data_IF_356890881889
#
_entry.id   IF_356890881889
#
_cell.length_a   1.000
_cell.length_b   1.000
_cell.length_c   1.000
_cell.angle_alpha   90.00
_cell.angle_beta   90.00
_cell.angle_gamma   90.00
#
_symmetry.space_group_name_H-M   'P 1'
#
loop_
_entity.id
_entity.type
_entity.pdbx_description
1 polymer ?
#
# COMPACT_ATOMS: atom_id res chain seq x y z
N UNK A 1 -25.47 -38.61 -31.11
CA UNK A 1 -25.17 -37.05 -31.94
C UNK A 1 -24.61 -36.18 -30.66
N UNK A 2 -23.48 -35.41 -30.85
CA UNK A 2 -22.47 -34.79 -29.93
C UNK A 2 -23.46 -33.11 -30.87
N UNK A 3 -23.63 -32.44 -29.61
CA UNK A 3 -23.97 -30.77 -29.68
C UNK A 3 -22.46 -30.02 -29.13
N UNK A 4 -21.86 -29.62 -30.29
CA UNK A 4 -20.70 -28.79 -30.00
C UNK A 4 -21.33 -27.60 -29.04
N UNK A 5 -20.92 -27.69 -27.85
CA UNK A 5 -20.73 -26.03 -26.64
C UNK A 5 -19.91 -25.00 -27.42
N UNK A 6 -20.40 -24.09 -28.17
CA UNK A 6 -19.52 -23.08 -28.51
C UNK A 6 -19.11 -21.92 -27.08
N UNK A 7 -17.65 -22.08 -26.90
CA UNK A 7 -17.07 -20.88 -25.88
C UNK A 7 -17.82 -19.68 -26.17
N UNK A 8 -17.94 -19.20 -24.70
CA UNK A 8 -18.54 -17.22 -24.52
C UNK A 8 -17.14 -16.91 -25.07
N UNK A 9 -17.44 -15.56 -25.75
CA UNK A 9 -16.50 -14.72 -26.16
C UNK A 9 -16.08 -13.55 -24.96
N UNK A 10 -14.73 -13.97 -24.16
CA UNK A 10 -14.63 -12.99 -23.83
C UNK A 10 -14.16 -11.91 -23.69
N UNK A 11 -14.86 -11.15 -22.76
CA UNK A 11 -13.90 -9.54 -22.89
C UNK A 11 -12.27 -9.30 -23.02
N UNK A 12 -11.88 -9.15 -23.99
CA UNK A 12 -10.76 -8.86 -23.99
C UNK A 12 -10.71 -7.27 -24.44
N UNK A 13 -10.22 -6.76 -23.13
CA UNK A 13 -9.95 -5.38 -22.77
C UNK A 13 -8.47 -4.87 -22.76
N UNK A 14 -8.04 -5.08 -23.88
CA UNK A 14 -6.93 -4.41 -24.46
C UNK A 14 -5.94 -4.01 -23.63
N UNK A 15 -4.81 -4.71 -23.79
CA UNK A 15 -3.44 -4.09 -23.41
C UNK A 15 -3.34 -3.21 -24.19
N UNK A 16 -3.23 -1.36 -22.73
CA UNK A 16 -2.27 -0.50 -23.51
C UNK A 16 -1.12 -0.64 -22.99
N UNK A 17 -0.25 -0.72 -23.49
CA UNK A 17 1.26 -0.92 -23.08
C UNK A 17 1.45 0.46 -24.23
N UNK A 18 1.64 1.46 -23.92
CA UNK A 18 2.15 2.68 -23.96
C UNK A 18 3.03 2.50 -24.60
N UNK A 19 3.85 1.59 -25.83
CA UNK A 19 5.49 2.51 -26.10
C UNK A 19 5.53 3.60 -26.40
N UNK A 20 6.52 4.24 -25.29
CA UNK A 20 6.89 5.78 -25.53
C UNK A 20 7.91 5.38 -25.53
N UNK A 21 9.07 5.21 -26.89
CA UNK A 21 10.49 5.48 -27.15
C UNK A 21 11.17 6.94 -26.04
N UNK A 22 11.68 6.54 -25.33
CA UNK A 22 12.33 7.59 -24.44
C UNK A 22 13.55 8.51 -25.42
N UNK A 23 12.90 9.66 -25.28
CA UNK A 23 13.80 11.06 -25.94
C UNK A 23 14.29 11.36 -24.74
N UNK A 24 15.31 10.96 -24.43
CA UNK A 24 16.99 11.54 -23.31
C UNK A 24 16.51 13.27 -23.25
N UNK A 25 16.13 13.59 -22.02
CA UNK A 25 15.64 14.61 -21.50
C UNK A 25 16.76 15.65 -21.17
N UNK A 26 16.14 17.21 -20.78
CA UNK A 26 17.17 18.27 -20.25
C UNK A 26 16.42 18.99 -18.79
N UNK A 27 17.16 18.41 -18.07
CA UNK A 27 16.80 19.15 -16.18
C UNK A 27 17.77 20.34 -16.75
N UNK A 28 16.75 21.55 -16.19
CA UNK A 28 17.42 23.02 -16.23
C UNK A 28 18.80 23.35 -15.66
N UNK A 29 19.85 23.71 -16.16
CA UNK A 29 20.66 24.63 -15.55
C UNK A 29 21.13 26.06 -16.62
N UNK A 30 20.99 27.23 -16.04
CA UNK A 30 21.69 28.52 -16.35
C UNK A 30 22.34 28.46 -17.57
N UNK A 31 21.95 29.30 -18.19
CA UNK A 31 23.06 29.58 -19.50
C UNK A 31 23.00 31.18 -19.25
N UNK A 32 24.20 32.04 -18.78
CA UNK A 32 25.09 33.10 -19.00
C UNK A 32 25.24 33.47 -20.66
N UNK A 33 25.08 34.61 -21.43
CA UNK A 33 25.59 34.60 -22.49
C UNK A 33 26.42 34.96 -23.45
N UNK A 34 26.20 34.49 -24.67
CA UNK A 34 27.32 35.37 -26.04
C UNK A 34 27.73 34.02 -26.74
N UNK A 35 27.87 34.27 -28.09
CA UNK A 35 28.70 33.75 -29.20
C UNK A 35 28.17 33.27 -30.56
N UNK A 36 28.16 34.48 -31.59
CA UNK A 36 27.61 33.98 -32.76
C UNK A 36 28.84 32.82 -33.35
N UNK A 37 28.67 32.24 -34.42
CA UNK A 37 29.61 31.47 -35.72
C UNK A 37 28.94 30.45 -36.21
N UNK A 38 28.89 30.51 -37.69
CA UNK A 38 28.49 29.24 -38.03
C UNK A 38 29.46 28.14 -38.77
N UNK A 39 28.84 27.62 -39.53
CA UNK A 39 29.51 26.46 -40.57
C UNK A 39 29.90 25.22 -39.97
N UNK A 40 29.42 23.80 -40.94
CA UNK A 40 29.49 22.34 -40.82
C UNK A 40 31.12 22.42 -40.92
N UNK A 41 31.21 20.59 -40.68
CA UNK A 41 32.11 19.56 -41.67
C UNK A 41 31.97 18.45 -40.64
N UNK A 42 31.42 17.13 -40.83
CA UNK A 42 32.03 15.79 -40.37
C UNK A 42 33.49 15.78 -40.07
N UNK A 43 33.39 14.89 -39.02
CA UNK A 43 34.25 13.76 -38.85
C UNK A 43 34.06 12.44 -37.53
N UNK A 44 34.10 11.70 -38.09
CA UNK A 44 34.06 10.32 -37.05
C UNK A 44 34.91 10.00 -35.93
N UNK A 45 34.73 10.61 -35.03
CA UNK A 45 35.65 9.68 -34.12
C UNK A 45 34.33 8.94 -32.73
N UNK A 46 35.21 7.68 -32.16
CA UNK A 46 34.67 7.07 -31.63
C UNK A 46 33.75 7.65 -30.15
N UNK A 47 32.58 7.25 -29.99
CA UNK A 47 32.56 7.86 -28.88
C UNK A 47 33.16 6.70 -27.18
N UNK A 48 33.90 7.49 -26.75
CA UNK A 48 34.14 7.04 -25.49
C UNK A 48 33.32 6.81 -24.74
N UNK A 49 33.23 5.63 -24.88
CA UNK A 49 32.24 4.77 -24.02
C UNK A 49 32.12 4.96 -22.54
N UNK A 50 31.50 5.82 -21.96
CA UNK A 50 31.34 6.13 -20.31
C UNK A 50 31.52 4.97 -20.17
N UNK A 51 32.86 3.99 -19.39
CA UNK A 51 32.69 2.95 -18.36
C UNK A 51 32.27 3.29 -17.24
N UNK A 52 30.51 3.65 -17.03
CA UNK A 52 29.73 4.14 -15.68
C UNK A 52 30.05 2.31 -15.16
N UNK A 53 30.44 3.01 -13.83
CA UNK A 53 30.86 2.01 -12.65
C UNK A 53 30.14 0.62 -12.75
N UNK A 54 29.92 -0.41 -13.21
CA UNK A 54 28.89 -1.45 -12.94
C UNK A 54 29.25 -1.86 -12.02
N UNK A 55 28.15 -1.65 -11.20
CA UNK A 55 27.12 -1.78 -9.58
C UNK A 55 27.91 -3.52 -9.21
N UNK A 56 28.29 -3.13 -8.18
CA UNK A 56 28.56 -4.72 -7.30
C UNK A 56 27.62 -5.75 -8.28
N UNK A 57 26.48 -5.34 -8.57
CA UNK A 57 25.24 -6.65 -8.36
C UNK A 57 25.09 -6.85 -10.20
N UNK A 58 26.31 -6.19 -10.71
CA UNK A 58 26.31 -7.24 -12.13
C UNK A 58 26.64 -7.98 -12.72
N UNK A 59 27.31 -8.85 -11.68
CA UNK A 59 27.96 -9.83 -12.04
C UNK A 59 26.01 -11.02 -11.65
N UNK A 60 25.25 -10.44 -10.42
CA UNK A 60 24.31 -11.33 -10.13
C UNK A 60 23.15 -11.32 -11.71
N UNK A 61 23.37 -10.40 -12.23
CA UNK A 61 22.95 -10.66 -14.06
C UNK A 61 23.32 -11.83 -14.84
N UNK A 62 24.60 -11.91 -14.61
CA UNK A 62 25.16 -13.01 -15.11
C UNK A 62 25.13 -14.51 -15.06
N UNK A 63 23.67 -14.26 -14.37
CA UNK A 63 23.89 -15.81 -13.69
C UNK A 63 22.09 -15.68 -13.70
N UNK A 64 21.65 -16.11 -14.99
CA UNK A 64 19.81 -15.35 -15.29
C UNK A 64 19.31 -16.96 -14.60
N UNK A 65 19.88 -18.42 -14.57
CA UNK A 65 19.27 -19.11 -14.18
C UNK A 65 18.69 -19.02 -12.57
N UNK A 66 20.06 -19.19 -11.69
CA UNK A 66 20.14 -18.69 -10.44
C UNK A 66 18.98 -18.05 -10.07
N UNK A 67 18.51 -16.75 -10.55
CA UNK A 67 17.82 -16.01 -10.50
C UNK A 67 16.00 -16.16 -10.91
N UNK A 68 16.11 -17.39 -11.41
CA UNK A 68 15.04 -17.79 -11.64
C UNK A 68 14.57 -18.56 -10.20
N UNK A 69 15.73 -19.79 -10.15
CA UNK A 69 15.36 -20.49 -8.79
C UNK A 69 14.77 -19.60 -7.92
N UNK A 70 15.57 -18.55 -7.62
CA UNK A 70 15.52 -17.71 -6.31
C UNK A 70 13.81 -17.11 -6.47
N UNK A 71 13.69 -16.56 -7.47
CA UNK A 71 12.54 -15.97 -7.57
C UNK A 71 11.02 -16.77 -7.60
N UNK A 72 11.16 -17.84 -7.82
CA UNK A 72 10.08 -18.81 -7.89
C UNK A 72 9.59 -19.66 -6.44
N UNK A 73 10.86 -18.88 -5.66
CA UNK A 73 11.02 -19.52 -4.04
C UNK A 73 10.45 -18.35 -3.37
N UNK A 74 10.22 -17.16 -3.72
CA UNK A 74 9.73 -15.78 -2.67
C UNK A 74 8.66 -15.60 -2.75
N UNK A 75 8.18 -14.73 -1.98
CA UNK A 75 6.89 -14.34 -1.91
C UNK A 75 6.29 -13.43 -3.01
N UNK A 76 5.30 -12.83 -3.53
CA UNK A 76 4.81 -12.25 -4.69
C UNK A 76 5.33 -10.59 -4.17
N UNK A 77 4.97 -10.20 -2.88
CA UNK A 77 5.19 -8.81 -2.40
C UNK A 77 7.13 -9.06 -2.61
N UNK A 78 7.64 -9.64 -2.34
CA UNK A 78 9.32 -9.49 -2.32
C UNK A 78 9.61 -9.69 -3.98
N UNK A 79 9.01 -10.59 -4.49
CA UNK A 79 9.06 -10.45 -6.17
C UNK A 79 8.82 -9.38 -7.28
N UNK A 80 7.70 -8.56 -6.35
CA UNK A 80 7.40 -7.52 -6.98
C UNK A 80 8.53 -6.38 -6.81
N UNK A 81 9.21 -6.42 -5.00
CA UNK A 81 9.91 -5.25 -5.17
C UNK A 81 11.60 -6.06 -6.19
N UNK A 82 11.49 -7.26 -6.09
CA UNK A 82 13.01 -7.61 -6.95
C UNK A 82 12.44 -7.07 -8.50
N UNK A 83 11.37 -6.94 -9.15
CA UNK A 83 11.12 -6.53 -10.56
C UNK A 83 11.38 -4.79 -10.74
N UNK A 84 11.28 -4.42 -9.34
CA UNK A 84 11.21 -2.52 -9.53
C UNK A 84 13.05 -2.49 -8.96
N UNK A 85 13.61 -3.27 -8.24
CA UNK A 85 15.06 -2.97 -8.10
C UNK A 85 15.74 -2.90 -9.33
N UNK A 86 15.50 -3.41 -10.56
CA UNK A 86 16.52 -3.32 -11.13
C UNK A 86 15.78 -3.73 -12.87
N UNK A 87 15.78 -2.71 -13.53
CA UNK A 87 15.07 -2.94 -14.91
C UNK A 87 15.84 -3.67 -15.69
N UNK A 88 16.35 -4.41 -15.82
CA UNK A 88 16.94 -6.06 -16.21
C UNK A 88 16.07 -6.79 -15.53
N UNK A 89 15.81 -7.15 -14.21
CA UNK A 89 14.70 -8.09 -13.75
C UNK A 89 13.44 -7.84 -13.89
N UNK A 90 13.25 -6.25 -14.14
CA UNK A 90 11.71 -6.09 -14.37
C UNK A 90 11.21 -6.55 -16.03
N UNK A 91 12.41 -6.45 -17.27
CA UNK A 91 11.75 -6.38 -18.70
C UNK A 91 11.96 -8.10 -18.46
N UNK A 92 12.41 -9.31 -17.54
CA UNK A 92 12.55 -10.58 -17.29
C UNK A 92 11.55 -11.12 -16.25
N UNK A 93 11.72 -10.58 -15.42
CA UNK A 93 10.46 -11.04 -14.59
C UNK A 93 8.34 -10.28 -14.99
N UNK A 94 8.68 -9.80 -15.51
CA UNK A 94 7.25 -8.88 -15.90
C UNK A 94 6.74 -9.56 -17.48
N UNK A 95 8.06 -10.28 -18.15
CA UNK A 95 7.64 -10.95 -19.24
C UNK A 95 6.75 -11.94 -18.89
N UNK A 96 5.83 -12.48 -20.18
CA UNK A 96 4.95 -13.35 -20.03
C UNK A 96 5.67 -15.11 -20.15
N UNK A 97 7.17 -14.63 -20.32
CA UNK A 97 7.51 -16.44 -19.94
C UNK A 97 7.83 -16.06 -18.78
N UNK A 98 7.83 -15.25 -17.97
CA UNK A 98 8.01 -15.70 -16.27
C UNK A 98 6.81 -15.70 -15.60
N UNK A 99 5.40 -16.24 -16.50
CA UNK A 99 4.32 -16.29 -15.60
C UNK A 99 4.39 -17.27 -14.79
N UNK A 100 4.90 -18.81 -15.11
CA UNK A 100 5.27 -20.03 -14.23
C UNK A 100 6.08 -19.12 -12.75
N UNK A 101 6.68 -18.47 -12.88
CA UNK A 101 7.50 -17.54 -11.94
C UNK A 101 6.19 -17.15 -10.76
N UNK A 102 5.59 -16.95 -11.04
CA UNK A 102 4.59 -15.56 -10.90
C UNK A 102 3.91 -16.75 -9.77
N UNK A 103 3.33 -17.76 -10.41
CA UNK A 103 2.30 -18.70 -10.36
C UNK A 103 3.12 -19.68 -9.05
N UNK A 104 4.43 -20.00 -9.21
CA UNK A 104 5.18 -20.46 -8.24
C UNK A 104 5.11 -19.68 -6.54
N UNK A 105 5.24 -18.28 -7.06
CA UNK A 105 5.32 -17.66 -5.89
C UNK A 105 4.19 -17.45 -5.19
N UNK A 106 3.08 -17.37 -6.18
CA UNK A 106 1.63 -16.79 -5.37
C UNK A 106 1.44 -18.64 -4.29
N UNK A 107 1.43 -19.83 -4.67
CA UNK A 107 1.49 -21.15 -4.42
C UNK A 107 2.46 -21.81 -3.33
N UNK A 108 3.29 -20.53 -3.14
CA UNK A 108 4.25 -20.65 -1.99
C UNK A 108 3.77 -20.28 -0.87
N UNK A 109 2.74 -19.39 -1.14
CA UNK A 109 1.94 -17.90 0.08
C UNK A 109 0.81 -18.14 0.25
N UNK A 110 0.51 -17.61 1.56
CA UNK A 110 -0.50 -17.91 2.00
C UNK A 110 -1.63 -16.25 1.98
N UNK A 111 -1.44 -16.48 0.78
CA UNK A 111 -1.96 -15.01 -0.04
C UNK A 111 -3.10 -15.62 -0.80
N UNK A 112 -4.47 -14.79 -0.96
CA UNK A 112 -4.96 -15.12 -1.80
C UNK A 112 -4.71 -15.06 -3.82
N UNK A 113 -4.96 -16.00 -3.95
CA UNK A 113 -4.42 -16.37 -5.64
C UNK A 113 -5.49 -15.07 -6.39
N UNK A 114 -4.42 -14.70 -7.50
CA UNK A 114 -5.28 -13.96 -8.35
C UNK A 114 -6.53 -14.33 -8.96
N UNK A 115 -7.41 -13.52 -9.52
CA UNK A 115 -8.67 -13.60 -10.05
C UNK A 115 -8.26 -14.22 -11.46
N UNK A 116 -9.12 -15.08 -12.49
CA UNK A 116 -8.51 -15.04 -13.84
C UNK A 116 -8.21 -14.66 -15.00
N UNK A 117 -8.94 -13.16 -14.22
CA UNK A 117 -9.35 -11.62 -15.01
C UNK A 117 -8.04 -11.16 -15.04
N UNK A 118 -6.90 -11.10 -13.83
CA UNK A 118 -5.59 -10.54 -13.51
C UNK A 118 -4.60 -11.24 -14.11
N UNK A 119 -3.35 -10.63 -14.32
CA UNK A 119 -2.38 -10.81 -14.39
C UNK A 119 -1.74 -11.02 -13.12
N UNK A 120 -0.76 -11.55 -12.70
CA UNK A 120 -0.10 -11.88 -11.76
C UNK A 120 0.81 -10.67 -10.94
N UNK A 121 1.50 -10.05 -11.93
CA UNK A 121 2.22 -8.47 -11.38
C UNK A 121 1.43 -7.55 -11.81
N UNK A 122 0.50 -7.37 -12.11
CA UNK A 122 -0.76 -6.00 -11.63
C UNK A 122 -1.26 -6.42 -10.26
N UNK A 123 -1.64 -7.41 -10.20
CA UNK A 123 -2.29 -7.88 -8.84
C UNK A 123 -1.49 -7.13 -7.65
N UNK A 124 -0.02 -8.27 -8.09
CA UNK A 124 0.78 -7.78 -7.21
C UNK A 124 0.94 -6.41 -6.49
N UNK A 125 0.79 -5.71 -7.64
CA UNK A 125 1.10 -4.05 -7.52
C UNK A 125 -0.22 -3.68 -6.74
N UNK A 126 -1.73 -4.24 -7.07
CA UNK A 126 -2.68 -3.48 -6.67
C UNK A 126 -2.54 -3.49 -5.07
N UNK A 127 -1.93 -5.34 -4.41
CA UNK A 127 -1.95 -5.47 -3.36
C UNK A 127 -1.31 -4.66 -2.78
N UNK A 128 0.35 -5.03 -2.90
CA UNK A 128 1.67 -4.72 -1.97
C UNK A 128 2.15 -3.24 -2.18
N UNK A 129 2.17 -2.60 -3.59
CA UNK A 129 2.33 -1.38 -3.83
C UNK A 129 1.77 0.07 -3.10
N UNK A 130 2.49 1.05 -2.97
CA UNK A 130 2.17 2.05 -2.47
C UNK A 130 2.06 3.29 -3.58
N UNK A 131 2.32 2.84 -4.67
CA UNK A 131 2.34 3.91 -6.02
C UNK A 131 1.44 3.87 -6.53
N UNK A 132 0.71 5.00 -7.36
CA UNK A 132 -0.51 5.32 -8.12
C UNK A 132 -0.47 4.88 -9.29
N UNK A 133 -1.43 3.66 -9.62
CA UNK A 133 -1.10 2.45 -10.98
C UNK A 133 -0.92 3.55 -12.34
N UNK A 134 -1.54 5.27 -12.21
CA UNK A 134 -1.78 5.70 -13.32
C UNK A 134 -0.84 6.43 -13.36
N UNK A 135 0.39 7.08 -12.65
CA UNK A 135 0.98 8.33 -12.31
C UNK A 135 2.40 8.01 -11.84
N UNK A 136 2.56 6.88 -11.26
CA UNK A 136 3.46 6.25 -10.24
C UNK A 136 3.64 6.88 -9.03
N UNK A 137 2.87 8.38 -8.64
CA UNK A 137 3.43 8.89 -7.35
C UNK A 137 2.58 8.22 -6.21
N UNK A 138 4.23 7.95 -5.70
CA UNK A 138 3.76 7.78 -3.89
C UNK A 138 3.17 7.58 -3.43
N UNK A 139 2.15 8.52 -3.79
CA UNK A 139 1.11 9.11 -2.27
C UNK A 139 -0.37 8.68 -2.91
N UNK A 140 -0.49 7.85 -3.08
CA UNK A 140 -2.00 6.53 -3.42
C UNK A 140 -2.70 5.82 -2.45
N UNK A 141 -3.15 7.09 -1.90
CA UNK A 141 -4.13 6.77 -0.57
C UNK A 141 -5.54 6.19 -1.13
N UNK A 142 -6.32 6.58 -2.33
CA UNK A 142 -7.25 5.75 -2.78
C UNK A 142 -7.35 4.28 -3.45
N UNK A 143 -7.31 3.70 -2.97
CA UNK A 143 -7.59 1.95 -2.57
C UNK A 143 -8.71 1.14 -3.39
N UNK A 144 -8.94 0.45 -3.85
CA UNK A 144 -10.31 0.11 -4.28
C UNK A 144 -10.18 -1.09 -4.73
N UNK A 145 -10.20 -2.41 -4.43
CA UNK A 145 -10.29 -3.82 -5.01
C UNK A 145 -11.12 -4.10 -6.09
N UNK A 146 -12.14 -3.86 -5.89
CA UNK A 146 -13.46 -3.98 -6.81
C UNK A 146 -13.47 -3.70 -8.11
N UNK A 147 -12.69 -1.99 -7.95
CA UNK A 147 -12.52 -1.63 -8.61
C UNK A 147 -10.96 -1.43 -9.69
N UNK A 148 -10.09 -2.57 -8.92
CA UNK A 148 -9.15 -2.59 -9.17
C UNK A 148 -7.67 -1.41 -9.39
N UNK A 149 -8.63 -0.06 -8.53
CA UNK A 149 -8.08 0.78 -8.57
C UNK A 149 -6.89 0.86 -7.02
N UNK A 150 -5.19 1.74 -7.73
CA UNK A 150 -4.67 2.52 -6.40
C UNK A 150 -4.33 4.02 -6.99
N UNK A 151 -4.99 4.87 -6.42
CA UNK A 151 -4.94 5.90 -6.80
C UNK A 151 -4.41 7.17 -6.05
N UNK A 152 -3.62 7.95 -6.47
CA UNK A 152 -3.26 9.61 -6.09
C UNK A 152 -4.72 10.58 -6.06
N UNK A 153 -5.04 10.92 -5.18
CA UNK A 153 -5.80 12.35 -4.64
C UNK A 153 -6.27 12.86 -6.20
N UNK A 154 -4.88 13.17 -6.83
CA UNK A 154 -5.34 13.64 -8.23
C UNK A 154 -6.08 12.81 -9.44
N UNK A 155 -5.15 11.57 -9.76
CA UNK A 155 -5.69 10.69 -10.56
C UNK A 155 -7.04 10.39 -10.08
N UNK A 156 -7.46 10.59 -9.14
CA UNK A 156 -8.64 9.98 -8.31
C UNK A 156 -9.75 10.92 -8.88
N UNK A 157 -9.25 12.01 -9.39
CA UNK A 157 -10.22 13.27 -9.08
C UNK A 157 -10.68 13.27 -10.57
N UNK A 158 -9.82 12.69 -11.31
CA UNK A 158 -9.80 12.76 -12.98
C UNK A 158 -10.24 11.91 -13.41
N UNK A 159 -9.97 10.26 -12.77
CA UNK A 159 -10.35 9.41 -13.45
C UNK A 159 -11.55 8.43 -12.51
N UNK A 160 -12.34 9.53 -11.89
CA UNK A 160 -13.22 8.88 -11.23
C UNK A 160 -14.48 9.58 -11.72
N UNK A 161 -15.86 9.22 -11.95
CA UNK A 161 -16.88 9.75 -11.99
C UNK A 161 -18.13 9.15 -11.44
N UNK A 162 -19.21 10.32 -11.71
CA UNK A 162 -20.52 9.43 -10.66
C UNK A 162 -21.49 9.65 -11.80
N UNK A 163 -22.90 8.99 -11.62
CA UNK A 163 -23.83 9.12 -12.33
C UNK A 163 -24.48 10.08 -12.41
N UNK A 164 -24.86 10.82 -11.79
CA UNK A 164 -24.69 12.65 -11.96
C UNK A 164 -23.95 13.12 -13.07
N UNK A 165 -22.96 13.09 -13.09
CA UNK A 165 -21.72 13.77 -13.54
C UNK A 165 -21.72 13.09 -15.05
N UNK A 166 -22.24 12.14 -15.38
CA UNK A 166 -22.41 11.64 -16.71
C UNK A 166 -23.20 11.33 -17.12
N UNK A 167 -24.55 11.39 -16.83
CA UNK A 167 -26.11 11.18 -17.27
C UNK A 167 -26.83 12.49 -17.02
N UNK A 168 -27.18 12.82 -18.06
CA UNK A 168 -28.22 14.25 -18.11
C UNK A 168 -29.50 14.09 -17.32
N UNK A 169 -29.76 15.15 -17.22
CA UNK A 169 -31.17 15.40 -16.63
C UNK A 169 -32.18 15.88 -17.97
N UNK A 170 -32.74 14.41 -18.18
CA UNK A 170 -33.79 13.82 -18.65
C UNK A 170 -33.29 12.92 -19.63
N UNK A 171 -32.11 11.37 -19.70
CA UNK A 171 -32.50 10.47 -19.97
C UNK A 171 -33.05 9.28 -19.47
N UNK A 172 -33.82 8.92 -20.70
CA UNK A 172 -34.52 7.70 -19.83
C UNK A 172 -34.17 6.24 -19.33
N UNK A 173 -32.53 6.42 -19.01
CA UNK A 173 -32.08 5.59 -18.43
C UNK A 173 -32.43 4.82 -17.28
N UNK A 174 -32.38 3.96 -16.95
CA UNK A 174 -32.65 3.43 -15.49
C UNK A 174 -31.33 3.79 -14.55
N UNK A 175 -31.27 4.79 -13.79
CA UNK A 175 -29.91 5.23 -13.41
C UNK A 175 -29.54 3.95 -12.12
N UNK A 176 -30.67 3.66 -11.35
CA UNK A 176 -30.86 2.67 -10.41
C UNK A 176 -29.97 1.38 -11.01
N UNK A 177 -30.80 0.89 -11.80
CA UNK A 177 -29.80 -0.43 -12.80
C UNK A 177 -28.14 -0.11 -13.02
N UNK A 178 -27.90 1.03 -13.63
CA UNK A 178 -26.79 1.33 -13.92
C UNK A 178 -25.66 1.94 -12.75
N UNK A 179 -25.97 1.70 -11.84
CA UNK A 179 -25.26 1.75 -10.61
C UNK A 179 -25.07 0.69 -9.65
N UNK A 180 -25.72 -0.85 -10.19
CA UNK A 180 -25.09 -1.54 -9.25
C UNK A 180 -24.68 -2.52 -10.32
N UNK A 181 -24.64 -2.15 -11.64
CA UNK A 181 -23.93 -3.13 -12.87
C UNK A 181 -22.45 -2.63 -12.85
N UNK A 182 -22.28 -2.26 -12.11
CA UNK A 182 -20.45 -1.48 -12.13
C UNK A 182 -19.86 -1.19 -10.98
N UNK A 183 -18.49 -1.95 -10.54
CA UNK A 183 -18.06 -1.81 -9.09
C UNK A 183 -17.95 -0.25 -9.09
N UNK A 184 -18.17 0.30 -7.80
CA UNK A 184 -18.12 1.53 -7.53
C UNK A 184 -16.78 1.42 -6.17
N UNK A 185 -16.09 2.84 -6.11
CA UNK A 185 -15.78 2.65 -4.83
C UNK A 185 -15.86 2.97 -3.69
N UNK A 186 -16.04 2.00 -2.53
CA UNK A 186 -16.99 2.30 -1.40
C UNK A 186 -15.65 1.65 -0.65
N UNK A 187 -15.54 2.35 0.81
CA UNK A 187 -14.61 2.23 1.69
C UNK A 187 -14.83 1.12 2.55
N UNK A 188 -13.50 0.34 2.44
CA UNK A 188 -13.36 -1.23 2.46
C UNK A 188 -14.10 -1.14 4.09
N UNK A 189 -15.31 -1.58 3.63
CA UNK A 189 -15.55 -2.46 5.01
C UNK A 189 -15.93 -4.31 4.54
N UNK A 190 -15.17 -4.68 5.27
CA UNK A 190 -15.38 -6.37 5.27
C UNK A 190 -17.00 -7.00 5.00
N UNK A 191 -18.12 -5.77 5.35
CA UNK A 191 -19.56 -6.06 5.35
C UNK A 191 -20.13 -5.96 4.38
N UNK A 192 -19.66 -5.12 3.05
CA UNK A 192 -20.11 -4.87 2.32
C UNK A 192 -20.83 -6.14 1.21
N UNK A 193 -22.29 -5.95 1.55
CA UNK A 193 -23.19 -6.88 1.14
C UNK A 193 -23.29 -7.55 -0.65
N UNK A 194 -23.48 -8.28 -0.69
CA UNK A 194 -23.67 -8.21 -2.42
C UNK A 194 -24.68 -7.69 -2.93
N UNK A 195 -24.17 -6.81 -4.38
CA UNK A 195 -25.09 -6.03 -5.01
C UNK A 195 -26.56 -6.50 -5.36
N UNK A 196 -27.36 -5.55 -5.49
CA UNK A 196 -28.74 -6.28 -5.61
C UNK A 196 -29.55 -4.72 -6.69
N UNK A 197 -30.25 -4.90 -6.74
CA UNK A 197 -30.63 -3.49 -7.82
C UNK A 197 -31.84 -2.61 -7.09
N UNK A 198 -32.41 -3.27 -5.50
CA UNK A 198 -33.25 -3.22 -4.42
C UNK A 198 -32.33 -2.11 -3.69
N UNK A 199 -31.22 -1.89 -3.20
CA UNK A 199 -30.26 -0.70 -2.41
C UNK A 199 -29.46 0.05 -3.57
N UNK A 200 -30.18 1.27 -3.56
CA UNK A 200 -29.52 2.53 -4.44
C UNK A 200 -28.79 3.68 -3.97
N UNK A 201 -27.69 3.83 -3.91
CA UNK A 201 -27.40 5.28 -3.79
C UNK A 201 -26.76 6.18 -4.68
N UNK A 202 -27.38 7.52 -4.90
CA UNK A 202 -26.60 8.49 -6.06
C UNK A 202 -25.08 8.66 -5.67
N UNK A 203 -24.67 8.41 -4.75
CA UNK A 203 -22.99 9.13 -4.15
C UNK A 203 -21.90 7.80 -4.82
N UNK A 204 -22.45 6.78 -5.78
CA UNK A 204 -21.32 6.02 -6.34
C UNK A 204 -20.25 6.49 -6.88
N UNK A 205 -19.14 6.14 -6.56
CA UNK A 205 -18.39 7.10 -7.58
C UNK A 205 -17.65 5.63 -8.36
N UNK A 206 -17.32 5.62 -9.71
CA UNK A 206 -17.08 4.78 -11.05
C UNK A 206 -15.90 5.15 -11.61
N UNK A 207 -14.91 4.01 -11.93
CA UNK A 207 -14.15 4.31 -12.88
C UNK A 207 -14.50 5.20 -14.27
N UNK A 208 -14.04 6.17 -14.34
CA UNK A 208 -14.67 7.07 -15.65
C UNK A 208 -14.62 6.12 -16.80
N UNK A 209 -13.57 5.24 -17.25
CA UNK A 209 -13.42 4.96 -18.33
C UNK A 209 -14.49 3.42 -18.51
N UNK A 210 -14.35 2.75 -17.40
CA UNK A 210 -15.07 1.92 -17.60
C UNK A 210 -16.79 2.07 -17.54
N UNK A 211 -16.74 3.32 -16.72
CA UNK A 211 -18.42 3.94 -16.92
C UNK A 211 -18.78 4.40 -18.11
N UNK A 212 -17.92 4.38 -19.15
CA UNK A 212 -18.28 5.02 -19.87
C UNK A 212 -18.75 3.68 -21.19
N UNK A 213 -17.93 3.13 -20.96
CA UNK A 213 -17.90 1.61 -22.35
C UNK A 213 -19.12 1.01 -21.42
N UNK A 214 -19.14 0.47 -20.15
CA UNK A 214 -20.51 -0.18 -19.75
C UNK A 214 -22.00 0.79 -19.89
N UNK A 215 -21.67 2.26 -20.03
CA UNK A 215 -22.96 3.04 -20.56
C UNK A 215 -23.51 2.87 -22.18
N UNK A 216 -22.58 2.92 -22.95
CA UNK A 216 -22.08 2.30 -24.25
C UNK A 216 -22.99 0.91 -24.51
N UNK A 217 -22.69 0.45 -23.96
CA UNK A 217 -23.24 -1.11 -24.11
C UNK A 217 -24.79 -1.35 -23.22
N UNK A 218 -25.03 -0.53 -22.27
CA UNK A 218 -26.08 -0.63 -21.88
C UNK A 218 -27.44 -0.06 -22.82
N UNK A 219 -26.99 1.33 -23.53
CA UNK A 219 -27.52 1.85 -24.47
C UNK A 219 -27.82 0.88 -26.04
N UNK A 220 -27.23 0.51 -26.68
CA UNK A 220 -27.45 -0.65 -27.52
C UNK A 220 -28.11 -1.81 -26.75
N UNK A 221 -27.94 -2.28 -25.94
CA UNK A 221 -28.71 -3.62 -25.17
C UNK A 221 -30.21 -2.84 -24.98
N UNK A 222 -30.06 -2.04 -24.79
CA UNK A 222 -31.76 -1.10 -24.11
C UNK A 222 -32.71 -0.79 -25.03
N UNK A 223 -32.33 -0.63 -26.53
CA UNK A 223 -33.38 -1.09 -28.02
C UNK A 223 -34.24 -2.71 -27.77
N UNK A 224 -33.23 -3.69 -27.16
CA UNK A 224 -34.11 -4.93 -27.32
C UNK A 224 -34.70 -5.41 -25.81
N UNK A 225 -35.64 -5.47 -25.14
CA UNK A 225 -36.03 -5.78 -23.91
C UNK A 225 -35.21 -7.27 -23.47
N UNK A 226 -35.35 -8.40 -23.64
CA UNK A 226 -34.05 -9.72 -23.48
C UNK A 226 -32.73 -9.26 -23.30
N UNK A 227 -32.16 -8.38 -24.38
CA UNK A 227 -30.74 -8.26 -24.90
C UNK A 227 -30.70 -7.59 -23.10
N UNK A 228 -31.04 -6.66 -23.08
CA UNK A 228 -31.19 -5.52 -21.72
C UNK A 228 -31.37 -6.42 -20.23
N UNK A 229 -32.00 -7.27 -20.08
CA UNK A 229 -32.11 -7.84 -18.48
C UNK A 229 -31.07 -9.10 -18.75
N UNK A 230 -30.84 -9.42 -20.18
CA UNK A 230 -29.27 -10.40 -20.09
C UNK A 230 -28.12 -9.76 -19.87
N UNK A 231 -28.27 -8.69 -20.61
CA UNK A 231 -26.65 -7.85 -20.10
C UNK A 231 -26.39 -7.17 -18.53
N UNK A 232 -28.11 -6.87 -18.37
CA UNK A 232 -27.78 -6.28 -16.96
C UNK A 232 -27.41 -7.78 -16.04
N UNK A 233 -27.63 -8.82 -16.18
CA UNK A 233 -27.85 -9.85 -15.00
C UNK A 233 -26.08 -10.33 -15.18
N UNK A 234 -25.61 -10.48 -16.52
CA UNK A 234 -24.33 -10.69 -17.10
C UNK A 234 -23.29 -9.58 -16.13
N UNK A 235 -23.78 -8.84 -15.98
CA UNK A 235 -22.82 -7.79 -15.40
C UNK A 235 -23.13 -7.24 -14.64
N UNK A 236 -24.01 -8.01 -13.40
CA UNK A 236 -24.27 -7.58 -12.08
C UNK A 236 -23.28 -9.07 -11.11
N UNK A 237 -23.43 -9.91 -11.85
CA UNK A 237 -22.67 -11.04 -11.89
C UNK A 237 -21.19 -10.85 -11.93
N UNK A 238 -20.84 -10.23 -12.94
CA UNK A 238 -19.07 -9.38 -12.79
C UNK A 238 -18.96 -8.49 -11.89
N UNK A 239 -20.35 -7.65 -11.51
CA UNK A 239 -19.83 -6.79 -10.23
C UNK A 239 -19.78 -7.41 -8.78
N UNK A 240 -20.34 -8.31 -9.10
CA UNK A 240 -20.62 -8.97 -7.42
C UNK A 240 -19.53 -10.48 -7.58
N UNK A 241 -18.53 -10.91 -8.50
CA UNK A 241 -17.44 -11.19 -8.17
C UNK A 241 -16.56 -10.50 -7.64
N UNK A 242 -16.43 -9.30 -8.23
CA UNK A 242 -15.01 -8.32 -8.25
C UNK A 242 -15.93 -7.78 -6.64
N UNK A 243 -16.81 -7.71 -6.15
CA UNK A 243 -17.02 -7.50 -4.59
C UNK A 243 -16.60 -8.45 -3.47
N UNK A 244 -17.03 -9.87 -3.77
CA UNK A 244 -16.64 -10.44 -3.35
C UNK A 244 -15.31 -10.77 -3.28
N UNK A 245 -14.41 -10.80 -4.60
CA UNK A 245 -13.20 -10.56 -4.42
C UNK A 245 -12.52 -9.53 -2.92
N UNK A 246 -12.98 -8.55 -3.73
CA UNK A 246 -12.59 -7.20 -2.20
C UNK A 246 -12.92 -7.79 -0.92
N UNK A 247 -14.14 -8.56 -0.56
CA UNK A 247 -13.99 -9.19 0.33
C UNK A 247 -13.01 -9.99 0.92
N UNK A 248 -12.92 -10.58 0.25
CA UNK A 248 -11.90 -11.94 0.60
C UNK A 248 -10.18 -11.38 0.84
N UNK A 249 -10.01 -10.51 -0.20
CA UNK A 249 -8.52 -10.06 0.26
C UNK A 249 -8.62 -8.66 1.28
N UNK A 250 -9.62 -8.04 1.27
CA UNK A 250 -9.91 -7.43 2.50
C UNK A 250 -9.74 -8.19 3.96
N UNK A 251 -10.69 -8.71 4.10
CA UNK A 251 -10.55 -9.96 5.32
C UNK A 251 -9.39 -10.47 5.78
N UNK A 252 -8.22 -11.27 4.08
CA UNK A 252 -6.84 -11.01 4.92
C UNK A 252 -6.34 -10.18 4.88
N UNK A 253 -6.43 -9.23 4.50
CA UNK A 253 -5.33 -8.19 4.61
C UNK A 253 -5.28 -7.46 6.45
N UNK A 254 -7.32 -7.50 6.81
CA UNK A 254 -7.14 -7.00 8.17
C UNK A 254 -6.30 -8.35 8.95
N UNK A 255 -6.57 -9.23 8.66
CA UNK A 255 -6.28 -10.91 9.63
C UNK A 255 -4.30 -10.06 9.47
N UNK A 256 -3.97 -9.81 8.23
CA UNK A 256 -2.30 -9.66 8.61
C UNK A 256 -2.29 -8.87 9.78
N UNK A 257 -2.58 -7.59 8.99
CA UNK A 257 -2.52 -6.28 10.10
C UNK A 257 -2.91 -6.89 11.67
N UNK A 258 -3.85 -7.35 12.05
CA UNK A 258 -4.28 -8.29 13.43
C UNK A 258 -3.01 -9.07 13.93
N UNK A 259 -2.65 -10.00 13.01
CA UNK A 259 -1.53 -10.70 13.63
C UNK A 259 -0.11 -9.89 13.85
N UNK A 260 0.23 -9.10 13.22
CA UNK A 260 1.38 -7.63 13.26
C UNK A 260 1.16 -7.26 14.77
N UNK A 261 -0.38 -6.46 14.76
CA UNK A 261 -0.82 -6.08 15.89
C UNK A 261 -0.46 -7.22 17.03
N UNK A 262 -0.89 -7.89 16.57
CA UNK A 262 -1.01 -9.27 17.83
C UNK A 262 0.47 -9.45 18.36
N UNK A 263 1.52 -9.59 17.46
CA UNK A 263 2.40 -9.80 17.42
C UNK A 263 3.35 -9.28 18.48
N UNK A 264 3.49 -7.63 17.96
CA UNK A 264 3.50 -6.71 18.71
C UNK A 264 3.22 -6.03 19.70
N UNK A 265 1.86 -6.55 20.55
CA UNK A 265 1.58 -6.36 21.71
C UNK A 265 2.08 -7.87 22.58
N UNK A 266 2.22 -8.83 22.16
CA UNK A 266 3.26 -10.17 22.62
C UNK A 266 4.40 -9.94 22.93
N UNK A 267 5.31 -9.35 22.41
CA UNK A 267 6.93 -9.01 22.19
C UNK A 267 6.60 -7.87 23.45
N UNK A 268 5.85 -6.69 23.47
CA UNK A 268 5.89 -5.73 24.46
C UNK A 268 5.15 -5.92 26.24
N UNK A 269 4.11 -6.94 25.70
CA UNK A 269 4.05 -7.76 27.23
C UNK A 269 4.95 -8.31 27.64
N UNK A 270 6.23 -8.98 27.44
CA UNK A 270 6.99 -10.15 26.95
C UNK A 270 8.13 -9.11 27.79
N UNK A 271 8.68 -7.87 27.15
CA UNK A 271 9.29 -6.73 27.01
C UNK A 271 9.04 -6.48 28.33
N UNK A 272 8.10 -6.37 28.95
CA UNK A 272 7.51 -5.32 29.90
C UNK A 272 7.84 -6.60 31.52
N UNK A 273 7.35 -7.48 31.16
CA UNK A 273 7.38 -8.73 32.18
C UNK A 273 8.64 -9.28 32.71
N UNK A 274 9.87 -9.30 31.35
CA UNK A 274 11.46 -9.39 32.03
C UNK A 274 11.98 -7.60 32.59
N UNK A 275 11.53 -6.49 32.13
CA UNK A 275 12.03 -5.50 32.70
C UNK A 275 11.64 -5.96 34.60
N UNK A 276 10.65 -5.82 34.39
CA UNK A 276 10.19 -5.99 36.11
C UNK A 276 10.53 -6.95 36.76
N UNK A 277 10.80 -8.44 36.26
CA UNK A 277 11.80 -9.38 36.29
C UNK A 277 13.59 -8.72 36.92
N UNK A 278 14.12 -8.20 36.04
CA UNK A 278 15.22 -7.61 36.17
C UNK A 278 15.59 -6.98 37.18
N UNK A 279 14.06 -5.81 37.24
CA UNK A 279 14.13 -4.58 38.16
C UNK A 279 14.09 -4.69 39.55
N UNK A 280 13.29 -6.65 39.62
CA UNK A 280 12.80 -7.04 41.38
C UNK A 280 14.01 -7.56 41.56
N UNK A 281 14.96 -8.38 41.04
CA UNK A 281 16.39 -8.92 40.89
C UNK A 281 17.09 -7.60 41.07
N UNK A 282 17.21 -6.82 41.10
CA UNK A 282 18.13 -5.72 41.44
C UNK A 282 17.66 -4.94 42.49
N UNK A 283 16.80 -5.16 43.62
CA UNK A 283 15.97 -5.18 44.86
C UNK A 283 14.71 -3.80 44.87
N UNK A 284 14.52 -3.62 43.98
CA UNK A 284 13.52 -2.35 43.99
C UNK A 284 11.85 -2.74 43.60
N UNK A 285 10.91 -2.72 44.74
CA UNK A 285 9.66 -2.67 45.26
C UNK A 285 9.24 -2.58 44.22
N UNK A 286 8.08 -3.11 44.17
CA UNK A 286 7.11 -2.68 42.76
C UNK A 286 6.72 -1.20 43.03
N UNK A 287 6.16 -0.95 44.16
CA UNK A 287 5.56 0.36 44.21
C UNK A 287 6.54 1.37 43.28
N UNK A 288 8.16 1.23 43.39
CA UNK A 288 9.24 1.80 43.13
C UNK A 288 9.17 2.43 42.00
N UNK A 289 8.46 1.61 40.87
CA UNK A 289 8.71 1.72 39.59
C UNK A 289 7.19 1.75 38.72
N UNK A 290 5.98 1.49 39.67
CA UNK A 290 5.28 1.72 39.29
C UNK A 290 4.39 3.64 39.56
N UNK A 291 5.49 4.22 39.98
CA UNK A 291 5.79 5.30 40.07
C UNK A 291 5.60 6.16 39.04
N UNK A 292 4.84 6.79 38.46
CA UNK A 292 4.43 7.54 37.14
C UNK A 292 4.14 7.05 35.73
N UNK A 293 2.84 7.51 35.67
CA UNK A 293 2.73 7.33 34.13
C UNK A 293 2.86 8.40 32.90
N UNK A 294 4.45 8.38 33.32
CA UNK A 294 5.69 9.15 32.91
C UNK A 294 5.55 8.92 31.25
N UNK A 295 5.18 9.88 30.43
CA UNK A 295 5.55 9.21 28.90
C UNK A 295 6.43 8.88 28.63
N UNK A 296 7.72 8.94 28.90
CA UNK A 296 8.79 8.65 29.05
C UNK A 296 8.98 7.05 29.32
N UNK A 297 8.48 6.64 30.63
CA UNK A 297 8.14 5.13 31.23
C UNK A 297 7.86 4.89 30.71
N UNK A 298 6.56 4.81 29.49
CA UNK A 298 5.60 4.24 28.56
C UNK A 298 6.38 3.94 27.78
N UNK A 299 7.14 4.81 26.61
CA UNK A 299 7.98 4.75 25.99
C UNK A 299 9.02 3.89 25.76
N UNK A 300 9.52 3.52 27.16
CA UNK A 300 10.44 2.74 27.35
C UNK A 300 9.98 0.79 27.59
N UNK A 301 8.72 1.28 28.05
CA UNK A 301 8.07 -0.11 28.19
C UNK A 301 7.30 -0.47 26.71
N UNK A 302 6.76 0.41 26.19
CA UNK A 302 6.24 -0.24 24.98
C UNK A 302 7.07 -0.16 23.77
N UNK A 303 8.14 -0.50 23.71
CA UNK A 303 8.74 -0.86 22.72
C UNK A 303 8.98 -2.06 22.22
N UNK A 304 8.47 -2.29 20.59
CA UNK A 304 7.87 -3.42 19.36
C UNK A 304 9.24 -4.29 19.85
N UNK A 305 10.56 -4.73 20.26
CA UNK A 305 11.42 -5.15 20.53
C UNK A 305 11.72 -6.07 21.82
N UNK A 306 12.19 -7.42 21.53
CA UNK A 306 12.55 -8.10 22.65
C UNK A 306 13.78 -7.42 23.44
N UNK A 307 14.08 -7.40 24.80
CA UNK A 307 14.56 -7.58 25.95
C UNK A 307 15.86 -7.72 25.62
N UNK A 308 17.32 -7.45 24.64
CA UNK A 308 18.37 -8.26 24.63
C UNK A 308 19.14 -7.32 26.13
N UNK A 309 20.16 -8.43 26.40
CA UNK A 309 21.75 -7.70 27.46
C UNK A 309 22.25 -6.47 26.58
N UNK A 310 22.33 -5.94 25.52
CA UNK A 310 22.63 -5.07 24.94
C UNK A 310 21.89 -3.80 25.02
N UNK A 311 20.31 -3.82 25.41
CA UNK A 311 19.75 -2.78 25.07
C UNK A 311 19.62 -1.98 26.67
N UNK A 312 20.80 -1.02 26.84
CA UNK A 312 20.89 -0.34 28.33
C UNK A 312 19.45 -0.19 28.47
N UNK A 313 19.16 -0.78 29.59
CA UNK A 313 17.83 0.20 30.73
C UNK A 313 18.59 1.31 31.12
N UNK A 314 18.05 2.25 30.43
CA UNK A 314 18.32 4.01 30.27
C UNK A 314 17.97 3.93 32.05
N UNK A 315 18.22 3.49 33.11
CA UNK A 315 17.72 3.48 34.35
C UNK A 315 18.22 5.16 34.61
N UNK A 316 16.89 6.52 34.19
CA UNK A 316 16.71 7.62 34.57
C UNK A 316 16.59 7.65 36.07
N UNK A 317 17.36 7.59 37.11
CA UNK A 317 17.57 8.10 38.08
C UNK A 317 17.38 10.13 38.02
N UNK A 318 16.09 11.07 37.65
CA UNK A 318 16.07 12.21 38.23
C UNK A 318 15.96 12.28 39.38
N UNK A 319 17.68 13.02 40.03
CA UNK A 319 17.61 13.45 41.40
C UNK A 319 16.36 13.96 41.97
N UNK A 320 15.59 13.09 42.57
CA UNK A 320 14.18 13.87 43.20
C UNK A 320 14.35 12.71 44.54
N UNK A 321 15.54 12.74 45.26
CA UNK A 321 15.87 13.00 46.76
C UNK A 321 16.80 13.34 47.09
N UNK A 322 17.17 14.05 48.80
CA UNK A 322 18.62 14.86 48.79
C UNK A 322 18.86 16.01 48.56
N UNK A 323 17.73 16.81 48.63
CA UNK A 323 18.02 18.89 48.80
C UNK A 323 16.95 19.47 49.60
N UNK A 324 16.56 18.39 50.93
CA UNK A 324 15.78 18.51 52.12
C UNK A 324 17.09 18.33 53.10
N UNK A 325 18.02 18.74 53.32
CA UNK A 325 18.74 18.90 54.47
C UNK A 325 17.63 19.57 55.45
N UNK A 326 17.60 19.23 56.51
CA UNK A 326 18.37 18.70 57.87
C UNK A 326 19.53 19.82 57.80
N UNK A 327 19.49 21.10 57.20
CA UNK A 327 20.25 22.10 57.93
C UNK A 327 19.15 23.02 58.17
N UNK A 328 18.88 23.50 58.64
CA UNK A 328 18.31 24.83 59.66
C UNK A 328 18.09 24.50 61.37
N UNK A 329 19.00 24.22 62.08
CA UNK A 329 18.90 24.18 63.35
C UNK A 329 20.64 24.34 63.75
N UNK A 330 20.95 25.96 64.23
CA UNK A 330 21.49 26.43 64.73
C UNK A 330 22.48 27.28 64.02
N UNK A 331 22.26 28.60 63.96
CA UNK A 331 22.95 29.71 64.75
C UNK A 331 22.60 31.15 64.11
N UNK A 332 21.84 31.80 65.60
CA UNK A 332 21.86 33.15 65.99
C UNK A 332 21.80 33.36 66.85
N UNK A 333 22.46 33.52 68.35
CA UNK A 333 22.43 34.14 68.87
C UNK A 333 22.50 35.29 69.01
N UNK A 334 22.07 36.34 69.54
CA UNK A 334 21.89 37.66 69.89
C UNK A 334 21.04 37.61 71.33
N UNK A 335 21.19 38.32 71.99
CA UNK A 335 20.54 38.65 73.32
C UNK A 335 19.46 39.93 73.49
N UNK A 336 18.30 40.17 73.84
CA UNK A 336 17.80 40.97 74.81
C UNK A 336 16.63 40.74 75.75
N UNK A 337 16.94 40.66 76.75
CA UNK A 337 16.43 41.29 78.03
C UNK A 337 14.75 41.11 78.11
N UNK A 338 14.30 40.27 79.55
CA UNK A 338 13.29 40.90 80.33
C UNK A 338 12.14 39.66 80.71
N UNK A 339 12.08 39.42 81.52
CA UNK A 339 10.55 39.74 82.08
C UNK A 339 9.25 38.69 82.38
N UNK A 340 9.83 37.52 82.58
CA UNK A 340 8.95 37.28 84.23
C UNK A 340 7.39 37.10 84.23
N UNK A 341 6.81 36.32 84.50
CA UNK A 341 5.30 35.76 85.39
C UNK A 341 4.95 34.92 85.42
N UNK A 342 4.72 33.94 85.32
CA UNK A 342 3.23 33.15 86.05
C UNK A 342 3.04 32.15 84.57
#
# INVERSE_FOLDING_TARGET
MAGEEKPSKGLDVVEHIHTDELDDGEARASKRKKGKGKTSVSRNEPSRKFRGNRGKLAPMLELPNEIFLIAQCVGPEALLQMSRASRVLRKVLVSKSSKWIWRASWSCSDIPEPPSYFCEPYYAALIFDKFCLRCESKKATKFDLACHIRFCSACYKTEVTTVKQTVSAGDELKKEKIACILPHFAQISAYEEPRSFAIWQESRNFLTFEFQVVLADYREAMKDSESLDKFLAERLCISNERVSFKRQISSWLDNLADQKRLTTCRIIRERRTMIHEKLSKLGYSQQEFFIHGSPKWSRLMRQPRPLTDKSKLLVVYSNYNLTSTAEKAGTHFVPSSKESYN
#
